data_IF_096155048967
#
_entry.id   IF_096155048967
#
_cell.length_a   1.000
_cell.length_b   1.000
_cell.length_c   1.000
_cell.angle_alpha   90.00
_cell.angle_beta   90.00
_cell.angle_gamma   90.00
#
_symmetry.space_group_name_H-M   'P 1'
#
loop_
_entity.id
_entity.type
_entity.pdbx_description
1 polymer ?
#
# COMPACT_ATOMS: atom_id res chain seq x y z
N UNK A 1 10.40 -3.92 -33.97
CA UNK A 1 10.79 -5.43 -33.38
C UNK A 1 9.67 -6.15 -33.83
N UNK A 2 10.11 -7.90 -34.10
CA UNK A 2 9.36 -8.59 -34.59
C UNK A 2 8.03 -9.49 -32.96
N UNK A 3 6.70 -9.74 -33.03
CA UNK A 3 6.32 -10.18 -32.29
C UNK A 3 7.54 -11.26 -31.14
N UNK A 4 7.76 -12.29 -31.62
CA UNK A 4 8.79 -12.94 -31.09
C UNK A 4 9.81 -12.57 -30.11
N UNK A 5 10.50 -10.95 -30.38
CA UNK A 5 11.33 -10.90 -29.87
C UNK A 5 10.78 -9.58 -28.75
N UNK A 6 9.52 -9.26 -29.05
CA UNK A 6 8.92 -8.62 -28.17
C UNK A 6 9.02 -9.70 -27.11
N UNK A 7 8.06 -10.54 -26.93
CA UNK A 7 7.61 -11.68 -26.23
C UNK A 7 8.58 -12.16 -25.33
N UNK A 8 10.25 -12.34 -25.81
CA UNK A 8 11.44 -12.81 -25.79
C UNK A 8 11.86 -11.67 -24.64
N UNK A 9 11.70 -10.27 -24.51
CA UNK A 9 11.86 -9.25 -23.87
C UNK A 9 11.26 -8.99 -22.76
N UNK A 10 9.54 -9.13 -22.91
CA UNK A 10 8.84 -8.96 -21.64
C UNK A 10 9.42 -10.70 -20.69
N UNK A 11 9.59 -11.67 -21.69
CA UNK A 11 9.67 -12.59 -20.27
C UNK A 11 11.13 -12.42 -19.34
N UNK A 12 12.14 -12.13 -20.66
CA UNK A 12 13.53 -11.30 -19.36
C UNK A 12 12.79 -10.10 -18.74
N UNK A 13 12.15 -9.04 -19.18
CA UNK A 13 11.74 -8.18 -18.21
C UNK A 13 10.56 -8.70 -16.64
N UNK A 14 9.94 -9.86 -17.14
CA UNK A 14 9.14 -10.43 -15.65
C UNK A 14 10.55 -10.95 -15.15
N UNK A 15 11.05 -11.83 -15.33
CA UNK A 15 12.55 -12.51 -14.99
C UNK A 15 13.63 -11.20 -13.60
N UNK A 16 13.93 -10.13 -13.92
CA UNK A 16 14.26 -9.11 -13.76
C UNK A 16 13.19 -8.84 -12.74
N UNK A 17 12.01 -8.84 -12.89
CA UNK A 17 11.15 -8.26 -11.81
C UNK A 17 11.24 -8.80 -10.97
N UNK A 18 10.84 -10.47 -10.95
CA UNK A 18 11.02 -11.52 -9.86
C UNK A 18 12.49 -11.18 -8.90
N UNK A 19 13.32 -11.29 -9.83
CA UNK A 19 14.72 -10.88 -9.23
C UNK A 19 15.11 -9.83 -8.28
N UNK A 20 14.22 -8.41 -8.82
CA UNK A 20 14.08 -7.45 -8.12
C UNK A 20 13.41 -7.36 -6.82
N UNK A 21 12.11 -8.09 -6.95
CA UNK A 21 11.54 -8.71 -5.29
C UNK A 21 12.05 -9.08 -4.35
N UNK A 22 12.79 -10.33 -5.16
CA UNK A 22 14.06 -11.03 -4.15
C UNK A 22 14.76 -10.14 -3.79
N UNK A 23 15.67 -9.46 -4.35
CA UNK A 23 16.24 -8.78 -4.06
C UNK A 23 16.04 -7.64 -3.33
N UNK A 24 14.98 -7.07 -3.20
CA UNK A 24 13.98 -6.15 -2.14
C UNK A 24 13.94 -6.42 -0.86
N UNK A 25 13.88 -7.86 -1.04
CA UNK A 25 13.56 -8.40 0.50
C UNK A 25 14.52 -8.61 1.44
N UNK A 26 16.15 -8.06 1.14
CA UNK A 26 16.86 -8.04 2.47
C UNK A 26 17.71 -6.94 2.02
N UNK A 27 17.87 -6.00 3.17
CA UNK A 27 18.65 -4.89 3.01
C UNK A 27 19.80 -4.99 2.19
N UNK A 28 20.57 -6.11 1.96
CA UNK A 28 22.23 -6.10 2.12
C UNK A 28 21.51 -6.05 0.14
N UNK A 29 20.81 -7.01 -0.08
CA UNK A 29 20.47 -6.82 -1.40
C UNK A 29 19.60 -5.74 -2.50
N UNK A 30 19.29 -4.80 -1.65
CA UNK A 30 18.08 -3.93 -2.01
C UNK A 30 18.65 -3.52 -3.00
N UNK A 31 19.60 -3.00 -3.04
CA UNK A 31 20.53 -1.74 -3.99
C UNK A 31 20.60 -2.69 -5.57
N UNK A 32 21.17 -3.80 -5.96
CA UNK A 32 21.17 -4.83 -6.47
C UNK A 32 19.38 -5.11 -7.02
N UNK A 33 18.51 -5.66 -6.28
CA UNK A 33 17.53 -6.03 -6.53
C UNK A 33 16.67 -4.46 -7.51
N UNK A 34 16.87 -2.95 -6.79
CA UNK A 34 16.54 -2.33 -7.40
C UNK A 34 16.96 -1.89 -9.25
N UNK A 35 18.57 -2.40 -9.12
CA UNK A 35 19.04 -2.14 -10.25
C UNK A 35 17.78 -3.12 -11.48
N UNK A 36 17.72 -4.40 -10.87
CA UNK A 36 17.19 -5.40 -11.50
C UNK A 36 15.58 -4.82 -12.02
N UNK A 37 15.17 -4.17 -11.56
CA UNK A 37 13.71 -3.44 -11.31
C UNK A 37 14.00 -1.99 -12.50
N UNK A 38 15.11 -1.96 -12.44
CA UNK A 38 15.05 -0.24 -13.23
C UNK A 38 15.28 -0.91 -14.73
N UNK A 39 16.15 -1.79 -14.79
CA UNK A 39 16.83 -3.06 -15.82
C UNK A 39 15.68 -3.39 -16.64
N UNK A 40 14.40 -4.17 -15.76
CA UNK A 40 13.66 -4.64 -15.94
C UNK A 40 12.56 -4.11 -16.95
N UNK A 41 12.29 -2.92 -16.14
CA UNK A 41 11.03 -1.75 -16.34
C UNK A 41 11.57 -0.93 -18.33
N UNK A 42 13.07 -0.91 -18.03
CA UNK A 42 13.69 -0.22 -19.06
C UNK A 42 13.67 -1.41 -20.52
N UNK A 43 13.97 -2.88 -19.82
CA UNK A 43 13.46 -3.73 -21.24
C UNK A 43 12.40 -3.36 -21.93
N UNK A 44 11.17 -3.78 -20.72
CA UNK A 44 9.60 -3.54 -21.05
C UNK A 44 9.18 -2.21 -22.07
N UNK A 45 9.69 -1.02 -21.48
CA UNK A 45 8.79 -0.17 -21.86
C UNK A 45 9.74 -0.13 -23.15
N UNK A 46 11.04 -0.42 -23.68
CA UNK A 46 11.82 0.02 -25.20
C UNK A 46 11.43 -1.05 -26.08
N UNK A 47 10.83 -2.40 -25.48
CA UNK A 47 10.45 -3.53 -26.23
C UNK A 47 8.49 -3.15 -26.87
N UNK A 48 7.76 -2.32 -25.67
CA UNK A 48 6.79 -2.35 -25.79
C UNK A 48 6.40 -0.65 -26.83
N UNK A 49 7.35 -0.18 -27.00
CA UNK A 49 7.65 0.97 -27.84
C UNK A 49 7.91 1.16 -28.85
N UNK A 50 9.32 -0.35 -29.16
CA UNK A 50 9.75 -0.11 -30.41
C UNK A 50 8.98 -1.64 -31.16
N UNK A 51 7.68 -2.15 -30.92
CA UNK A 51 7.17 -3.08 -30.76
C UNK A 51 5.87 -3.20 -32.03
N UNK A 52 5.58 -4.23 -32.84
CA UNK A 52 4.91 -3.93 -33.72
C UNK A 52 3.66 -3.34 -33.66
N UNK A 53 3.09 -3.42 -32.65
CA UNK A 53 1.32 -2.28 -31.70
C UNK A 53 1.90 -0.91 -32.10
N UNK A 54 3.00 -0.11 -32.31
CA UNK A 54 2.96 0.94 -32.09
C UNK A 54 2.86 1.47 -33.53
N UNK A 55 2.39 2.54 -34.01
CA UNK A 55 2.32 2.98 -34.95
C UNK A 55 3.22 4.59 -35.16
N UNK A 56 3.54 4.98 -36.69
CA UNK A 56 4.62 6.36 -36.61
C UNK A 56 4.04 7.30 -35.95
N UNK A 57 2.54 7.46 -36.01
CA UNK A 57 1.91 8.52 -35.56
C UNK A 57 1.60 8.77 -33.70
N UNK A 58 1.43 7.65 -33.46
CA UNK A 58 1.50 7.21 -31.97
C UNK A 58 2.86 7.47 -30.72
N UNK A 59 4.27 7.93 -32.05
CA UNK A 59 5.23 8.24 -31.06
C UNK A 59 5.31 9.22 -30.81
N UNK A 60 4.87 10.22 -30.65
CA UNK A 60 4.47 11.75 -31.04
C UNK A 60 3.93 11.47 -29.27
N UNK A 61 2.76 10.97 -29.24
CA UNK A 61 2.25 11.31 -27.80
C UNK A 61 2.84 10.29 -26.80
N UNK A 62 3.22 8.81 -27.04
CA UNK A 62 3.55 8.62 -26.13
C UNK A 62 5.12 9.13 -25.76
N UNK A 63 6.33 9.95 -26.53
CA UNK A 63 7.09 10.46 -25.76
C UNK A 63 6.95 11.60 -25.58
N UNK A 64 5.93 12.34 -25.76
CA UNK A 64 5.32 13.51 -24.81
C UNK A 64 4.89 13.63 -23.83
N UNK A 65 3.94 12.14 -23.68
CA UNK A 65 3.25 12.00 -22.48
C UNK A 65 4.42 11.13 -21.60
N UNK A 66 5.35 10.31 -22.03
CA UNK A 66 6.44 10.00 -21.45
C UNK A 66 7.66 11.24 -20.50
N UNK A 67 7.72 12.47 -21.79
CA UNK A 67 8.55 13.60 -20.71
C UNK A 67 7.55 14.33 -19.72
N UNK A 68 6.15 14.41 -19.75
CA UNK A 68 5.49 14.88 -18.77
C UNK A 68 5.27 14.30 -17.49
N UNK A 69 5.31 13.00 -17.71
CA UNK A 69 5.11 12.02 -16.50
C UNK A 69 6.60 11.99 -15.79
N UNK A 70 7.47 11.63 -16.77
CA UNK A 70 9.18 11.48 -16.33
C UNK A 70 9.52 12.96 -15.53
N UNK A 71 9.08 14.17 -15.70
CA UNK A 71 9.24 15.25 -15.36
C UNK A 71 8.56 15.46 -14.02
N UNK A 72 7.44 15.10 -14.03
CA UNK A 72 6.90 15.05 -12.95
C UNK A 72 7.11 14.05 -11.44
N UNK A 73 7.68 13.03 -11.92
CA UNK A 73 7.70 11.38 -11.01
C UNK A 73 9.03 12.19 -10.70
N UNK A 74 9.99 12.89 -11.40
CA UNK A 74 11.48 13.01 -10.91
C UNK A 74 11.67 14.24 -9.86
N UNK A 75 10.67 15.09 -10.03
CA UNK A 75 10.52 16.16 -9.38
C UNK A 75 9.63 16.28 -7.93
N UNK A 76 8.85 15.29 -7.83
CA UNK A 76 8.26 14.23 -6.95
C UNK A 76 9.04 13.22 -6.19
N UNK A 77 9.76 12.71 -7.25
CA UNK A 77 11.15 11.71 -6.03
C UNK A 77 12.19 12.57 -5.65
N UNK A 78 12.41 13.48 -5.75
CA UNK A 78 13.40 14.91 -5.29
C UNK A 78 12.83 15.31 -4.19
N UNK A 79 11.38 15.88 -3.88
CA UNK A 79 11.39 16.63 -2.97
C UNK A 79 10.64 15.91 -2.11
N UNK A 80 10.16 14.80 -2.03
CA UNK A 80 9.17 13.63 -1.21
C UNK A 80 10.80 13.64 -0.08
N UNK A 81 9.63 14.20 1.27
CA UNK A 81 10.17 13.87 2.34
C UNK A 81 9.88 12.27 3.12
N UNK A 82 11.22 11.31 3.16
CA UNK A 82 10.28 10.16 4.07
C UNK A 82 9.31 9.99 5.05
N UNK A 83 8.76 11.32 5.47
CA UNK A 83 7.27 11.04 6.17
C UNK A 83 6.15 10.87 5.40
N UNK A 84 6.21 11.61 4.23
CA UNK A 84 5.41 11.65 3.06
C UNK A 84 5.08 10.78 1.99
N UNK A 85 6.41 9.41 2.44
CA UNK A 85 6.10 8.62 1.36
C UNK A 85 4.64 7.38 1.36
N UNK A 86 4.11 7.66 2.42
CA UNK A 86 2.55 7.15 2.62
C UNK A 86 1.58 7.71 1.36
N UNK A 87 1.73 9.01 1.24
CA UNK A 87 0.97 9.93 0.94
C UNK A 87 1.03 9.90 -0.62
N UNK A 88 2.28 9.98 -1.32
CA UNK A 88 2.70 9.64 -2.25
C UNK A 88 2.37 8.58 -2.94
N UNK A 89 2.89 7.17 -2.57
CA UNK A 89 2.39 6.06 -2.70
C UNK A 89 0.85 5.81 -2.90
N UNK A 90 0.20 6.27 -2.19
CA UNK A 90 -1.37 6.50 -2.23
C UNK A 90 -2.24 7.02 -3.53
N UNK A 91 -0.93 8.40 -3.85
CA UNK A 91 -1.35 9.79 -5.13
C UNK A 91 -1.12 8.30 -6.57
N UNK A 92 0.09 7.57 -6.09
CA UNK A 92 0.74 6.45 -7.52
C UNK A 92 -0.31 5.79 -7.59
N UNK A 93 -0.80 4.64 -6.58
CA UNK A 93 -1.81 3.96 -6.75
C UNK A 93 -3.09 4.66 -7.25
N UNK A 94 -3.66 5.85 -7.24
CA UNK A 94 -4.66 6.22 -7.75
C UNK A 94 -4.58 6.92 -9.42
N UNK A 95 -3.07 7.22 -9.59
CA UNK A 95 -2.94 7.01 -11.28
C UNK A 95 -3.10 6.09 -11.96
N UNK A 96 -2.30 4.83 -11.50
CA UNK A 96 -2.71 3.39 -11.91
C UNK A 96 -4.23 2.93 -12.05
N UNK A 97 -4.80 3.14 -11.03
CA UNK A 97 -6.45 3.10 -10.86
C UNK A 97 -7.01 3.47 -12.26
N UNK A 98 -6.48 5.38 -12.17
CA UNK A 98 -7.21 6.10 -13.73
C UNK A 98 -6.81 5.84 -14.50
N UNK A 99 -5.30 5.38 -14.83
CA UNK A 99 -4.86 4.57 -16.55
C UNK A 99 -5.64 3.04 -16.80
N UNK A 100 -5.86 2.22 -15.35
CA UNK A 100 -6.21 1.29 -16.16
C UNK A 100 -8.04 1.42 -16.68
N UNK A 101 -8.78 2.61 -16.04
CA UNK A 101 -10.04 3.36 -16.56
C UNK A 101 -10.08 3.46 -18.35
N UNK A 102 -9.32 4.66 -18.20
CA UNK A 102 -8.78 4.82 -19.08
C UNK A 102 -8.37 4.39 -20.48
N UNK A 103 -7.58 3.27 -20.08
CA UNK A 103 -7.66 2.31 -20.65
C UNK A 103 -8.68 1.41 -21.55
N UNK A 104 -9.51 0.91 -20.48
CA UNK A 104 -10.72 0.17 -20.68
C UNK A 104 -11.71 0.98 -21.53
N UNK A 105 -11.95 2.37 -20.98
CA UNK A 105 -12.43 2.93 -22.29
C UNK A 105 -12.04 3.58 -23.74
N UNK A 106 -10.80 3.84 -23.76
CA UNK A 106 -10.41 3.51 -24.77
C UNK A 106 -10.54 2.33 -25.72
N UNK A 107 -10.10 1.29 -25.29
CA UNK A 107 -10.26 -0.19 -25.67
C UNK A 107 -11.76 -0.30 -26.18
N UNK A 108 -12.75 0.14 -25.50
CA UNK A 108 -14.35 -0.22 -25.84
C UNK A 108 -14.68 0.69 -26.68
N UNK A 109 -13.73 2.32 -27.12
CA UNK A 109 -14.80 2.91 -27.95
C UNK A 109 -13.70 2.54 -29.40
N UNK A 110 -12.57 2.37 -29.63
CA UNK A 110 -11.93 1.83 -30.45
C UNK A 110 -12.85 0.48 -31.27
N UNK A 111 -13.20 0.84 -32.83
CA UNK A 111 -13.80 -0.03 -33.38
C UNK A 111 -13.08 -0.99 -34.01
N UNK A 112 -11.33 -0.75 -34.16
CA UNK A 112 -10.52 -1.80 -34.43
C UNK A 112 -10.33 -2.59 -33.34
N UNK A 113 -9.97 -2.33 -32.08
CA UNK A 113 -9.89 -3.25 -30.72
C UNK A 113 -11.06 -4.35 -30.95
N UNK A 114 -12.49 -3.84 -31.01
CA UNK A 114 -13.08 -4.58 -30.58
C UNK A 114 -14.57 -5.21 -32.28
N UNK A 115 -14.31 -4.79 -32.94
CA UNK A 115 -15.19 -4.84 -34.75
C UNK A 115 -14.70 -5.89 -35.09
N UNK A 116 -13.42 -6.79 -34.67
CA UNK A 116 -13.14 -8.12 -35.31
C UNK A 116 -13.46 -9.48 -34.32
N UNK A 117 -13.88 -9.30 -33.11
CA UNK A 117 -14.28 -10.02 -32.06
C UNK A 117 -15.50 -10.61 -32.31
N UNK A 118 -16.01 -11.78 -32.11
CA UNK A 118 -17.26 -12.53 -32.32
C UNK A 118 -17.41 -13.44 -30.80
N UNK A 119 -18.81 -14.27 -30.92
CA UNK A 119 -19.71 -14.96 -29.96
C UNK A 119 -18.69 -14.88 -28.72
N UNK A 120 -17.53 -15.99 -28.26
CA UNK A 120 -17.06 -15.89 -27.04
C UNK A 120 -15.89 -14.87 -26.80
N UNK A 121 -15.17 -14.70 -27.40
CA UNK A 121 -14.00 -14.31 -27.23
C UNK A 121 -14.68 -12.19 -27.25
N UNK A 122 -15.55 -11.55 -27.86
CA UNK A 122 -16.41 -10.72 -28.03
C UNK A 122 -16.71 -10.51 -26.78
N UNK A 123 -17.27 -11.60 -25.34
CA UNK A 123 -18.31 -11.59 -24.46
C UNK A 123 -17.00 -11.40 -23.36
N UNK A 124 -15.99 -12.30 -23.62
CA UNK A 124 -14.96 -12.21 -22.92
C UNK A 124 -13.99 -11.08 -23.06
N UNK A 125 -13.76 -10.64 -24.12
CA UNK A 125 -13.16 -8.86 -23.73
C UNK A 125 -14.00 -7.74 -23.32
N UNK A 126 -15.37 -7.71 -23.34
CA UNK A 126 -16.16 -7.02 -22.33
C UNK A 126 -15.99 -6.94 -21.39
N UNK A 127 -16.16 -7.97 -20.44
CA UNK A 127 -16.06 -8.76 -19.52
C UNK A 127 -14.85 -8.22 -19.17
N UNK A 128 -13.65 -8.35 -19.59
CA UNK A 128 -12.07 -7.96 -18.95
C UNK A 128 -12.55 -6.16 -19.28
N UNK A 129 -12.84 -5.62 -19.90
CA UNK A 129 -12.76 -4.20 -20.36
C UNK A 129 -13.71 -3.63 -18.79
N UNK A 130 -15.01 -4.10 -18.74
CA UNK A 130 -16.39 -4.12 -17.67
C UNK A 130 -15.48 -4.03 -15.94
N UNK A 131 -14.74 -5.41 -16.09
CA UNK A 131 -13.91 -5.24 -14.67
C UNK A 131 -12.65 -4.45 -14.68
N UNK A 132 -11.98 -4.71 -15.56
CA UNK A 132 -10.77 -3.33 -15.77
C UNK A 132 -11.41 -1.87 -15.43
N UNK A 133 -12.31 -1.35 -15.63
CA UNK A 133 -12.64 -0.31 -15.38
C UNK A 133 -13.28 -0.17 -14.05
N UNK A 134 -14.15 -0.98 -13.93
CA UNK A 134 -14.59 -1.46 -12.24
C UNK A 134 -13.14 -1.42 -10.91
N UNK A 135 -12.26 -1.86 -11.47
CA UNK A 135 -11.09 -1.91 -10.61
C UNK A 135 -10.42 -0.71 -10.43
N UNK A 136 -10.11 -0.27 -11.43
CA UNK A 136 -9.30 1.14 -11.77
C UNK A 136 -10.28 1.91 -11.46
N UNK A 137 -10.97 2.35 -11.16
CA UNK A 137 -12.23 3.57 -10.89
C UNK A 137 -12.51 3.12 -9.31
N UNK A 138 -12.63 2.01 -8.89
CA UNK A 138 -12.29 1.66 -6.93
C UNK A 138 -10.82 2.10 -6.35
N UNK A 139 -10.09 1.90 -7.35
CA UNK A 139 -8.65 1.64 -6.94
C UNK A 139 -8.13 3.46 -7.11
N UNK A 140 -8.59 4.21 -8.13
CA UNK A 140 -8.71 5.65 -7.87
C UNK A 140 -9.20 6.31 -7.21
N UNK A 141 -10.67 5.95 -6.78
CA UNK A 141 -11.53 6.90 -5.89
C UNK A 141 -11.02 6.89 -4.34
N UNK A 142 -10.58 5.16 -3.88
CA UNK A 142 -10.18 4.98 -2.69
C UNK A 142 -8.59 5.49 -2.36
N UNK A 143 -8.24 5.14 -3.48
CA UNK A 143 -6.57 6.32 -3.66
C UNK A 143 -6.48 7.51 -2.93
N UNK A 144 -7.25 8.39 -3.64
CA UNK A 144 -7.39 9.90 -3.69
C UNK A 144 -7.96 9.91 -2.24
N UNK A 145 -9.21 8.89 -1.34
CA UNK A 145 -9.81 9.42 -0.24
C UNK A 145 -8.11 8.38 0.93
N UNK A 146 -7.54 8.17 0.54
CA UNK A 146 -6.13 7.50 1.34
C UNK A 146 -5.29 8.69 1.88
N UNK A 147 -4.86 8.92 0.10
CA UNK A 147 -3.73 10.44 0.24
C UNK A 147 -4.33 11.54 1.71
N UNK A 148 -6.07 11.82 0.74
CA UNK A 148 -6.29 12.80 1.65
C UNK A 148 -6.06 12.14 3.23
N UNK A 149 -7.07 11.00 3.76
CA UNK A 149 -6.98 10.93 5.30
C UNK A 149 -5.29 10.58 5.92
N UNK A 150 -4.24 10.48 4.52
CA UNK A 150 -2.46 10.31 5.14
C UNK A 150 -2.23 11.77 4.99
N UNK A 151 -2.44 12.71 4.42
CA UNK A 151 -1.81 13.73 4.26
C UNK A 151 -2.55 15.00 5.31
N UNK A 152 -3.43 14.54 6.05
CA UNK A 152 -4.63 15.38 7.41
C UNK A 152 -5.79 16.17 6.41
N UNK A 153 -5.67 16.02 5.58
CA UNK A 153 -6.29 16.85 4.18
C UNK A 153 -8.09 16.30 4.84
N UNK A 154 -8.13 15.33 5.17
CA UNK A 154 -9.68 14.36 5.18
C UNK A 154 -9.34 13.57 6.76
N UNK A 155 -10.50 14.10 7.58
CA UNK A 155 -9.87 13.51 9.09
C UNK A 155 -9.79 11.95 9.28
N UNK A 156 -9.13 11.42 10.08
CA UNK A 156 -8.56 10.33 10.00
C UNK A 156 -9.81 9.34 11.43
N UNK A 157 -11.01 9.83 11.42
CA UNK A 157 -11.97 9.19 12.17
C UNK A 157 -13.15 8.20 10.88
N UNK A 158 -13.55 7.36 11.24
CA UNK A 158 -13.86 6.69 10.45
C UNK A 158 -15.51 7.00 10.11
N UNK A 159 -16.11 7.25 8.50
CA UNK A 159 -17.13 7.46 8.44
C UNK A 159 -18.33 6.42 7.94
N UNK A 160 -18.80 6.42 9.39
CA UNK A 160 -19.92 4.98 8.94
C UNK A 160 -21.10 4.99 8.45
N UNK A 161 -21.54 4.89 7.02
CA UNK A 161 -23.30 5.49 6.82
C UNK A 161 -24.08 4.34 7.29
N UNK A 162 -25.40 4.94 7.86
CA UNK A 162 -26.28 4.03 8.37
C UNK A 162 -26.58 2.49 7.15
N UNK A 163 -26.44 0.93 7.17
CA UNK A 163 -27.49 0.09 7.10
C UNK A 163 -26.17 0.14 5.67
N UNK A 164 -24.63 0.43 5.58
CA UNK A 164 -23.82 0.36 4.87
C UNK A 164 -23.83 -1.32 4.11
N UNK A 165 -23.52 -2.37 5.16
CA UNK A 165 -23.94 -3.71 4.32
C UNK A 165 -24.88 -3.30 3.63
N UNK A 166 -26.17 -3.22 3.15
CA UNK A 166 -27.21 -3.39 2.16
C UNK A 166 -26.89 -2.12 1.60
N UNK A 167 -26.46 -1.03 1.34
CA UNK A 167 -25.64 -0.37 0.45
C UNK A 167 -24.60 -0.71 -0.71
N UNK A 168 -23.82 -2.00 -0.03
CA UNK A 168 -22.76 -2.32 -0.57
C UNK A 168 -23.32 -3.83 -1.36
N UNK A 169 -24.04 -4.09 -0.83
CA UNK A 169 -24.80 -5.50 -1.35
C UNK A 169 -26.11 -4.71 -2.47
N UNK A 170 -26.30 -3.56 -2.21
CA UNK A 170 -27.38 -3.00 -3.43
C UNK A 170 -26.08 -2.69 -4.85
N UNK A 171 -25.30 -2.05 -4.29
CA UNK A 171 -24.00 -1.57 -5.21
C UNK A 171 -24.09 -2.88 -5.98
N UNK A 172 -22.94 -3.72 -5.32
CA UNK A 172 -22.76 -5.16 -6.21
C UNK A 172 -23.50 -5.51 -7.19
N UNK A 173 -24.87 -6.12 -6.75
CA UNK A 173 -26.16 -6.51 -7.23
C UNK A 173 -26.48 -5.24 -8.78
N UNK A 174 -25.97 -4.11 -8.55
CA UNK A 174 -26.53 -3.50 -9.45
C UNK A 174 -25.18 -3.21 -10.48
N UNK A 175 -24.34 -3.16 -9.99
CA UNK A 175 -22.77 -3.44 -11.15
C UNK A 175 -23.03 -4.58 -11.93
N UNK A 176 -23.30 -5.76 -11.24
CA UNK A 176 -23.71 -6.57 -11.91
C UNK A 176 -24.99 -7.02 -12.97
N UNK A 177 -26.04 -6.35 -12.43
CA UNK A 177 -27.28 -5.97 -13.80
C UNK A 177 -26.57 -5.18 -14.60
N UNK A 178 -25.81 -4.19 -14.10
CA UNK A 178 -25.07 -3.30 -15.40
C UNK A 178 -24.14 -4.23 -16.26
N UNK A 179 -23.83 -4.68 -15.64
CA UNK A 179 -22.36 -5.91 -16.17
C UNK A 179 -22.89 -7.01 -17.59
N UNK A 180 -24.44 -7.05 -17.04
CA UNK A 180 -25.03 -8.32 -17.58
C UNK A 180 -25.88 -7.41 -18.97
N UNK A 181 -26.46 -5.80 -18.54
CA UNK A 181 -26.52 -5.00 -19.97
C UNK A 181 -25.68 -4.29 -21.04
N UNK A 182 -24.26 -4.57 -20.70
CA UNK A 182 -22.99 -4.21 -21.27
C UNK A 182 -22.98 -5.48 -21.98
N UNK A 183 -22.60 -6.42 -21.55
CA UNK A 183 -22.27 -7.53 -22.68
C UNK A 183 -23.46 -7.53 -23.48
N UNK A 184 -24.81 -7.37 -23.42
CA UNK A 184 -25.72 -7.72 -24.25
C UNK A 184 -26.05 -6.22 -25.28
N UNK A 185 -25.00 -5.40 -25.27
CA UNK A 185 -25.61 -4.14 -26.11
C UNK A 185 -24.79 -4.74 -27.46
N UNK A 186 -25.98 -4.07 -28.05
CA UNK A 186 -25.81 -4.48 -29.71
C UNK A 186 -24.63 -2.97 -30.51
N UNK A 187 -24.57 -2.46 -29.55
CA UNK A 187 -23.78 -1.28 -30.13
C UNK A 187 -22.70 -0.29 -28.86
N UNK A 188 -21.65 0.32 -29.39
CA UNK A 188 -20.82 1.03 -28.39
C UNK A 188 -21.85 1.95 -27.60
N UNK A 189 -23.13 2.49 -28.15
CA UNK A 189 -23.36 3.52 -27.96
C UNK A 189 -24.54 2.95 -27.22
N UNK A 190 -24.95 2.15 -27.47
CA UNK A 190 -26.00 1.02 -25.97
C UNK A 190 -25.23 0.45 -25.02
N UNK A 191 -23.82 -0.08 -24.96
CA UNK A 191 -23.18 -0.17 -23.48
C UNK A 191 -22.50 0.85 -23.08
N UNK A 192 -22.13 2.03 -23.70
CA UNK A 192 -22.12 3.34 -23.03
C UNK A 192 -22.56 3.84 -21.76
N UNK A 193 -23.83 3.59 -21.57
CA UNK A 193 -24.78 4.07 -20.57
C UNK A 193 -24.37 3.23 -19.71
N UNK A 194 -24.48 1.97 -19.86
CA UNK A 194 -24.14 0.55 -18.40
C UNK A 194 -22.67 0.90 -17.85
N UNK A 195 -22.20 1.15 -18.52
CA UNK A 195 -20.30 1.27 -18.46
C UNK A 195 -20.48 2.25 -17.41
N UNK A 196 -21.06 3.93 -18.19
CA UNK A 196 -20.58 5.02 -17.16
C UNK A 196 -21.67 5.03 -15.95
N UNK A 197 -22.30 4.03 -15.57
CA UNK A 197 -23.22 3.93 -14.39
C UNK A 197 -22.30 3.10 -13.61
N UNK A 198 -22.21 2.08 -14.08
CA UNK A 198 -21.05 1.17 -13.46
C UNK A 198 -20.13 2.07 -12.74
N UNK A 199 -18.97 2.99 -13.33
CA UNK A 199 -17.96 3.95 -13.49
C UNK A 199 -18.56 4.78 -12.00
N UNK A 200 -19.80 5.43 -12.59
CA UNK A 200 -19.69 6.47 -11.30
C UNK A 200 -20.29 5.40 -9.90
N UNK A 201 -20.49 3.93 -9.98
CA UNK A 201 -20.77 3.38 -8.57
C UNK A 201 -19.37 3.01 -8.42
N UNK A 202 -18.68 2.51 -9.00
CA UNK A 202 -16.75 2.40 -8.60
C UNK A 202 -16.26 3.47 -7.96
N UNK A 203 -16.63 4.74 -8.66
CA UNK A 203 -15.98 6.05 -7.92
C UNK A 203 -16.43 6.19 -6.76
N UNK A 204 -17.64 6.03 -6.01
CA UNK A 204 -18.55 6.37 -4.88
C UNK A 204 -18.18 4.77 -3.87
N UNK A 205 -18.10 3.81 -4.37
CA UNK A 205 -17.94 3.06 -3.70
C UNK A 205 -16.48 2.85 -3.15
N UNK A 206 -15.38 3.24 -3.77
CA UNK A 206 -13.89 3.82 -3.28
C UNK A 206 -14.02 4.23 -2.97
N UNK A 207 -14.50 5.79 -2.78
CA UNK A 207 -14.56 6.44 -1.81
C UNK A 207 -15.25 6.31 -0.28
N UNK A 208 -16.56 5.38 -0.44
CA UNK A 208 -17.35 4.97 0.57
C UNK A 208 -16.32 3.70 1.68
N UNK A 209 -15.85 2.69 0.91
CA UNK A 209 -14.90 1.64 1.42
C UNK A 209 -13.69 2.94 1.96
N UNK A 210 -12.86 3.34 1.40
CA UNK A 210 -11.94 4.03 2.30
C UNK A 210 -12.14 5.26 3.48
N UNK A 211 -13.46 5.71 2.96
CA UNK A 211 -13.78 6.93 4.37
C UNK A 211 -14.46 5.71 5.41
N UNK A 212 -15.00 4.63 5.08
CA UNK A 212 -15.33 3.99 5.88
C UNK A 212 -13.93 3.17 7.32
N UNK A 213 -12.72 3.26 7.05
CA UNK A 213 -11.55 2.80 7.82
C UNK A 213 -10.87 4.17 8.26
N UNK A 214 -10.30 3.65 9.73
CA UNK A 214 -9.78 4.84 10.25
C UNK A 214 -8.17 5.29 10.02
N UNK A 215 -7.60 5.90 10.55
CA UNK A 215 -6.12 6.54 10.43
C UNK A 215 -5.53 5.08 10.93
N UNK A 216 -6.02 4.55 12.08
CA UNK A 216 -4.90 3.83 12.74
C UNK A 216 -4.87 2.44 11.68
N UNK A 217 -5.65 2.35 10.85
CA UNK A 217 -5.83 1.05 9.77
C UNK A 217 -4.86 1.42 8.39
N UNK A 218 -4.87 2.60 8.44
CA UNK A 218 -4.03 3.62 7.15
C UNK A 218 -2.85 2.23 6.80
N UNK A 219 -2.17 1.75 7.19
CA UNK A 219 -1.24 1.24 7.02
C UNK A 219 -1.54 0.01 5.95
N UNK A 220 -2.77 -0.86 6.52
CA UNK A 220 -3.43 -2.13 5.71
C UNK A 220 -4.24 -1.64 4.49
N UNK A 221 -4.85 -0.53 4.45
CA UNK A 221 -5.13 0.28 3.53
C UNK A 221 -4.41 0.47 2.36
N UNK A 222 -3.36 1.36 2.45
CA UNK A 222 -2.16 1.15 1.24
C UNK A 222 -1.89 -0.15 1.16
N UNK A 223 -1.12 -0.90 1.75
CA UNK A 223 -1.13 -2.18 1.27
C UNK A 223 -1.88 -3.00 0.03
N UNK A 224 -3.69 -2.93 0.89
CA UNK A 224 -4.77 -2.81 -0.20
C UNK A 224 -4.82 -2.47 -1.59
N UNK A 225 -4.64 -1.39 -1.54
CA UNK A 225 -4.72 -0.25 -2.81
C UNK A 225 -3.43 -0.98 -3.95
N UNK A 226 -2.73 -0.72 -2.78
CA UNK A 226 -1.12 -1.66 -3.83
C UNK A 226 -1.76 -2.95 -4.61
N UNK A 227 -2.81 -3.61 -3.83
CA UNK A 227 -3.00 -4.86 -4.66
C UNK A 227 -3.91 -4.14 -5.65
N UNK A 228 -4.84 -3.81 -5.28
CA UNK A 228 -6.28 -3.43 -6.29
C UNK A 228 -5.66 -2.72 -7.43
N UNK A 229 -4.03 -1.49 -7.50
CA UNK A 229 -3.37 -1.59 -8.38
C UNK A 229 -2.96 -2.81 -9.08
N UNK A 230 -2.22 -3.59 -8.77
CA UNK A 230 -1.47 -4.69 -9.14
C UNK A 230 -3.37 -5.65 -10.18
N UNK A 231 -4.31 -5.67 -9.76
CA UNK A 231 -5.25 -5.95 -10.44
C UNK A 231 -5.90 -5.59 -11.53
N UNK A 232 -5.88 -4.05 -11.16
CA UNK A 232 -5.86 -3.73 -12.54
C UNK A 232 -4.66 -3.29 -13.31
N UNK A 233 -3.87 -3.68 -12.97
CA UNK A 233 -2.87 -3.73 -13.84
C UNK A 233 -2.96 -4.92 -15.03
N UNK A 234 -3.01 -6.04 -13.76
CA UNK A 234 -3.33 -7.58 -14.90
C UNK A 234 -4.84 -7.19 -15.44
N UNK A 235 -6.07 -6.86 -15.43
CA UNK A 235 -7.01 -6.60 -16.50
C UNK A 235 -6.88 -5.79 -17.34
N UNK A 236 -5.99 -5.17 -17.77
CA UNK A 236 -5.48 -4.09 -18.32
C UNK A 236 -4.62 -4.87 -19.41
N UNK A 237 -3.90 -5.59 -18.67
CA UNK A 237 -3.05 -6.55 -19.21
C UNK A 237 -3.70 -7.89 -20.16
N UNK A 238 -4.70 -8.16 -19.57
CA UNK A 238 -5.95 -9.29 -20.39
C UNK A 238 -6.71 -8.03 -21.49
N UNK A 239 -6.99 -7.23 -21.49
CA UNK A 239 -7.38 -6.46 -22.49
C UNK A 239 -6.86 -6.11 -23.46
N UNK A 240 -5.60 -5.72 -22.86
CA UNK A 240 -4.25 -5.31 -24.40
C UNK A 240 -3.72 -6.19 -24.81
N UNK A 241 -4.68 -7.96 -24.26
CA UNK A 241 -3.26 -8.98 -24.85
C UNK A 241 -1.81 -8.97 -24.54
N UNK A 242 -1.04 -8.42 -23.49
CA UNK A 242 -0.19 -8.03 -22.91
C UNK A 242 0.33 -9.11 -21.85
N UNK A 243 0.95 -10.08 -22.02
CA UNK A 243 1.26 -11.24 -21.06
C UNK A 243 2.25 -10.44 -19.43
N UNK A 244 2.95 -9.38 -19.99
CA UNK A 244 4.38 -8.76 -19.39
C UNK A 244 3.21 -8.13 -18.24
N UNK A 245 1.70 -7.23 -18.54
CA UNK A 245 0.99 -6.65 -17.49
C UNK A 245 0.34 -7.84 -17.00
N UNK A 246 -0.30 -8.71 -17.46
CA UNK A 246 -0.71 -9.91 -16.56
C UNK A 246 0.07 -10.43 -15.58
N UNK A 247 1.22 -10.58 -16.38
CA UNK A 247 2.01 -11.48 -14.98
C UNK A 247 2.80 -10.65 -13.80
N UNK A 248 3.29 -9.50 -13.94
CA UNK A 248 3.46 -8.38 -13.37
C UNK A 248 2.02 -7.62 -12.59
N UNK A 249 1.41 -7.67 -13.18
CA UNK A 249 0.07 -7.16 -11.92
C UNK A 249 -0.16 -8.22 -11.02
N UNK A 250 -0.65 -9.81 -11.73
CA UNK A 250 -0.62 -10.82 -10.83
C UNK A 250 0.03 -10.60 -9.52
N UNK A 251 1.35 -10.38 -9.83
CA UNK A 251 2.89 -10.83 -8.87
C UNK A 251 2.19 -9.52 -7.92
N UNK A 252 2.10 -8.11 -8.36
CA UNK A 252 1.86 -7.29 -7.59
C UNK A 252 0.50 -7.11 -6.48
N UNK A 253 -0.44 -7.09 -7.18
CA UNK A 253 -1.70 -8.10 -6.83
C UNK A 253 -1.67 -9.15 -5.51
N UNK A 254 -1.12 -10.24 -5.28
CA UNK A 254 -1.13 -11.18 -4.54
C UNK A 254 -0.10 -10.71 -3.42
N UNK A 255 1.02 -9.73 -4.06
CA UNK A 255 2.17 -9.91 -3.25
C UNK A 255 1.60 -8.72 -1.78
N UNK A 256 0.92 -7.39 -2.45
CA UNK A 256 -0.07 -6.82 -1.93
C UNK A 256 -1.14 -7.40 -1.02
N UNK A 257 -1.80 -8.09 -1.82
CA UNK A 257 -3.25 -9.28 -0.47
C UNK A 257 -2.57 -9.84 0.19
N UNK A 258 -1.39 -10.27 -0.12
CA UNK A 258 -0.39 -11.23 1.53
C UNK A 258 0.16 -10.21 2.40
N UNK A 259 0.46 -9.24 1.88
CA UNK A 259 0.93 -8.07 2.96
C UNK A 259 -0.20 -7.51 4.05
N UNK A 260 -1.28 -6.93 3.27
CA UNK A 260 -2.26 -6.76 4.08
C UNK A 260 -3.02 -8.03 4.68
N UNK A 261 -2.81 -9.35 4.72
CA UNK A 261 -3.71 -10.10 5.19
C UNK A 261 -2.32 -10.00 6.60
N UNK A 262 -1.02 -10.55 6.05
CA UNK A 262 -0.09 -10.08 8.01
C UNK A 262 0.11 -8.89 8.00
N UNK A 263 -0.42 -7.86 8.15
CA UNK A 263 -0.96 -6.83 8.73
C UNK A 263 -1.95 -6.61 9.55
N UNK A 264 -3.12 -7.52 8.79
CA UNK A 264 -4.05 -7.35 9.64
C UNK A 264 -4.17 -8.53 10.96
N UNK A 265 -3.33 -9.66 10.88
CA UNK A 265 -2.95 -10.69 11.46
C UNK A 265 -1.97 -9.80 12.81
N UNK A 266 -1.28 -8.68 12.37
CA UNK A 266 -0.44 -8.32 13.63
C UNK A 266 -1.08 -7.28 14.13
N UNK A 267 -2.02 -6.64 13.56
CA UNK A 267 -3.16 -5.49 14.23
C UNK A 267 -4.46 -6.45 15.00
N UNK A 268 -4.24 -7.95 15.15
CA UNK A 268 -5.52 -8.62 15.47
C UNK A 268 -6.84 -8.07 15.08
N UNK A 269 -6.69 -7.62 13.89
CA UNK A 269 -8.26 -7.60 12.37
C UNK A 269 -8.18 -8.47 11.84
N UNK A 270 -9.56 -9.21 11.57
CA UNK A 270 -9.94 -9.81 10.34
C UNK A 270 -10.10 -9.35 9.01
N UNK A 271 -8.75 -9.88 8.03
CA UNK A 271 -9.09 -9.32 6.89
C UNK A 271 -10.14 -8.99 5.95
N UNK A 272 -10.88 -10.21 6.20
CA UNK A 272 -12.16 -9.65 5.30
C UNK A 272 -12.68 -8.16 6.33
N UNK A 273 -13.05 -7.98 7.38
CA UNK A 273 -13.36 -7.16 7.69
C UNK A 273 -13.06 -5.60 7.19
N UNK A 274 -11.52 -5.59 7.34
CA UNK A 274 -10.75 -4.53 6.51
C UNK A 274 -11.21 -4.26 5.86
N UNK A 275 -11.34 -5.21 4.20
CA UNK A 275 -11.41 -5.16 3.10
C UNK A 275 -12.77 -4.54 2.63
N UNK A 276 -13.90 -4.87 3.42
CA UNK A 276 -15.76 -4.59 2.98
C UNK A 276 -15.65 -3.63 3.96
N UNK A 277 -14.42 -2.21 4.48
CA UNK A 277 -15.18 -1.44 4.68
C UNK A 277 -15.90 -1.30 6.34
N UNK A 278 -15.26 -2.39 7.19
CA UNK A 278 -15.74 -2.16 8.17
C UNK A 278 -16.69 -3.38 8.42
N UNK A 279 -16.56 -4.17 7.74
CA UNK A 279 -17.34 -5.75 8.31
C UNK A 279 -16.44 -6.41 9.41
N UNK A 280 -17.25 -5.86 10.86
CA UNK A 280 -16.34 -6.69 12.03
C UNK A 280 -15.93 -5.36 13.30
N UNK A 281 -16.28 -4.37 12.86
CA UNK A 281 -16.24 -2.78 13.50
C UNK A 281 -18.08 -2.97 14.66
N UNK A 282 -18.77 -3.75 14.33
CA UNK A 282 -19.93 -4.17 14.84
C UNK A 282 -19.78 -5.02 15.57
N UNK A 283 -18.57 -5.91 15.86
CA UNK A 283 -18.37 -7.14 16.87
C UNK A 283 -17.31 -6.15 17.96
N UNK A 284 -18.40 -5.60 18.77
CA UNK A 284 -17.92 -5.56 20.27
C UNK A 284 -16.69 -4.61 20.90
N UNK A 285 -16.04 -3.58 20.01
CA UNK A 285 -15.82 -2.72 21.19
C UNK A 285 -16.94 -1.81 21.93
N UNK A 286 -16.90 -2.21 22.82
CA UNK A 286 -18.56 -1.42 23.76
C UNK A 286 -17.59 0.52 23.40
N UNK A 287 -18.38 0.84 22.77
CA UNK A 287 -18.35 2.25 23.37
C UNK A 287 -17.96 2.99 24.40
N UNK A 288 -16.89 3.79 24.78
CA UNK A 288 -16.11 3.75 25.71
C UNK A 288 -16.85 4.04 26.75
N UNK A 289 -17.50 2.72 28.06
CA UNK A 289 -18.04 3.43 29.03
C UNK A 289 -17.81 4.37 29.80
N UNK A 290 -18.34 5.05 29.47
CA UNK A 290 -18.09 6.47 30.80
C UNK A 290 -18.01 5.98 32.32
N UNK A 291 -16.86 5.55 32.97
CA UNK A 291 -16.49 5.08 33.72
C UNK A 291 -16.09 3.69 34.11
N UNK A 292 -15.05 3.00 33.08
CA UNK A 292 -13.71 2.13 33.32
C UNK A 292 -13.11 2.78 34.31
N UNK A 293 -12.81 2.20 35.86
CA UNK A 293 -12.24 2.63 36.51
C UNK A 293 -10.62 3.06 35.98
N UNK A 294 -9.91 3.95 35.81
CA UNK A 294 -8.55 4.53 35.52
C UNK A 294 -7.96 3.19 36.36
N UNK A 295 -6.91 2.73 35.41
CA UNK A 295 -5.95 1.74 36.15
C UNK A 295 -5.27 2.67 36.91
N UNK A 296 -4.94 2.06 37.56
CA UNK A 296 -3.98 2.99 39.13
C UNK A 296 -3.07 3.78 37.83
N UNK A 297 -2.79 4.82 37.93
CA UNK A 297 -1.79 5.56 36.70
C UNK A 297 -0.34 5.12 37.55
N UNK A 298 0.43 3.91 37.16
CA UNK A 298 2.41 3.89 37.84
C UNK A 298 2.44 5.42 38.06
N UNK A 299 3.30 5.65 38.89
CA UNK A 299 4.00 6.71 39.24
C UNK A 299 4.97 7.09 38.27
N UNK A 300 4.35 7.90 37.37
CA UNK A 300 5.20 8.84 36.50
C UNK A 300 6.79 9.86 36.90
N UNK A 301 7.88 9.26 36.84
CA UNK A 301 8.87 9.51 37.31
C UNK A 301 9.60 10.93 35.92
N UNK A 302 9.84 11.53 36.14
CA UNK A 302 10.46 12.60 35.40
C UNK A 302 11.95 12.71 35.67
N UNK A 303 12.66 12.04 34.32
CA UNK A 303 13.34 12.46 34.09
C UNK A 303 14.36 13.37 33.35
N UNK A 304 15.48 13.85 34.22
CA UNK A 304 16.41 15.18 32.99
C UNK A 304 16.89 14.23 31.68
N UNK A 305 17.29 14.93 30.51
CA UNK A 305 18.01 14.44 29.59
C UNK A 305 19.58 14.46 30.16
N UNK A 306 20.16 14.59 31.37
CA UNK A 306 21.22 14.21 32.02
C UNK A 306 21.15 13.29 32.34
N UNK A 307 20.11 13.00 33.19
CA UNK A 307 19.96 11.86 33.70
C UNK A 307 19.82 10.18 33.22
N UNK A 308 18.95 10.71 31.64
CA UNK A 308 18.74 9.66 30.92
C UNK A 308 20.03 9.70 30.28
N UNK A 309 21.06 10.16 30.05
CA UNK A 309 22.79 10.12 29.46
C UNK A 309 23.36 9.13 30.29
N UNK A 310 23.48 9.33 31.43
CA UNK A 310 23.88 8.69 32.85
C UNK A 310 23.21 7.15 32.63
N UNK A 311 22.05 7.19 32.80
CA UNK A 311 21.52 5.84 32.73
C UNK A 311 21.94 4.70 31.46
N UNK A 312 22.04 5.56 30.15
CA UNK A 312 22.63 4.91 28.69
C UNK A 312 23.87 4.56 28.92
N UNK A 313 24.31 5.51 29.74
CA UNK A 313 26.27 5.20 29.88
C UNK A 313 26.53 4.13 30.62
N UNK A 314 25.51 3.45 31.81
CA UNK A 314 25.64 2.44 32.54
C UNK A 314 25.18 1.24 32.00
N UNK A 315 24.17 1.65 30.83
CA UNK A 315 23.59 0.48 30.41
C UNK A 315 24.87 -0.93 29.76
N UNK A 316 24.62 -1.60 29.54
CA UNK A 316 25.24 -2.72 28.37
C UNK A 316 24.43 -2.99 27.74
N UNK A 317 22.72 -2.86 27.26
CA UNK A 317 21.86 -3.16 26.78
C UNK A 317 20.98 -2.64 26.53
N UNK A 318 20.86 -2.59 25.55
CA UNK A 318 19.89 -0.67 25.43
C UNK A 318 18.82 -1.35 23.75
N UNK A 319 17.88 -1.26 23.99
CA UNK A 319 16.35 -1.81 23.12
C UNK A 319 15.41 -0.37 22.91
N UNK A 320 15.81 -0.03 21.15
CA UNK A 320 15.16 1.16 21.00
C UNK A 320 13.83 0.90 19.94
N UNK A 321 12.56 1.28 20.37
CA UNK A 321 11.21 1.31 19.60
C UNK A 321 10.57 2.36 19.24
N UNK A 322 11.16 2.67 18.05
CA UNK A 322 10.74 3.53 17.16
C UNK A 322 9.01 3.60 16.77
N UNK A 323 8.72 4.80 17.05
CA UNK A 323 6.89 4.85 16.49
C UNK A 323 7.35 6.01 14.91
N UNK A 324 5.33 6.69 15.05
CA UNK A 324 5.53 7.19 14.00
C UNK A 324 5.95 8.76 14.53
N UNK A 325 5.88 9.02 15.74
CA UNK A 325 6.04 10.37 16.58
C UNK A 325 7.81 11.00 16.12
N UNK A 326 8.54 9.79 15.95
CA UNK A 326 9.90 9.67 15.53
C UNK A 326 10.23 10.48 13.58
N UNK A 327 9.33 9.93 13.05
CA UNK A 327 9.68 10.30 11.96
C UNK A 327 8.66 11.63 11.80
N UNK A 328 7.89 12.04 12.71
CA UNK A 328 7.21 13.74 12.68
C UNK A 328 8.23 14.56 13.22
N UNK A 329 9.13 14.06 13.89
CA UNK A 329 9.58 15.15 14.30
C UNK A 329 11.72 15.27 13.75
N UNK A 330 11.49 14.33 12.67
CA UNK A 330 12.89 14.11 12.29
C UNK A 330 13.72 13.49 12.95
N UNK A 331 13.61 12.79 14.18
CA UNK A 331 14.70 12.88 15.57
C UNK A 331 15.44 11.89 14.47
N UNK A 332 14.83 10.76 13.62
CA UNK A 332 16.05 9.33 13.34
C UNK A 332 17.46 9.65 13.21
N UNK A 333 17.87 11.01 12.61
CA UNK A 333 19.06 11.38 12.81
C UNK A 333 20.18 11.33 14.08
N UNK A 334 19.18 12.31 15.02
CA UNK A 334 19.41 12.54 16.54
C UNK A 334 19.56 10.81 17.29
N UNK A 335 18.67 9.90 16.46
CA UNK A 335 18.50 8.53 17.66
C UNK A 335 19.81 7.99 16.82
N UNK A 336 20.00 7.69 15.49
CA UNK A 336 21.23 7.12 14.89
C UNK A 336 22.72 7.67 15.46
N UNK A 337 22.98 8.87 15.63
CA UNK A 337 23.97 9.65 16.43
C UNK A 337 23.75 8.82 18.01
N UNK A 338 23.02 8.73 18.70
CA UNK A 338 23.41 8.35 20.54
C UNK A 338 23.40 6.98 20.28
N UNK A 339 22.93 6.10 19.18
CA UNK A 339 22.91 4.93 18.99
C UNK A 339 24.89 4.75 18.74
N UNK A 340 25.51 5.33 17.50
CA UNK A 340 26.87 5.44 17.16
C UNK A 340 27.53 5.48 18.89
N UNK A 341 27.16 6.86 19.67
CA UNK A 341 27.51 6.95 20.83
C UNK A 341 27.96 5.77 21.66
N UNK A 342 26.99 5.21 21.99
CA UNK A 342 26.75 4.34 22.95
C UNK A 342 27.51 2.59 22.49
N UNK A 343 27.12 2.59 20.94
CA UNK A 343 28.30 1.41 20.56
C UNK A 343 29.50 1.87 20.75
N UNK A 344 30.48 2.74 20.42
CA UNK A 344 31.14 3.06 20.32
C UNK A 344 31.77 3.45 21.58
N UNK A 345 31.08 3.43 23.00
CA UNK A 345 31.11 2.46 24.15
C UNK A 345 31.28 1.54 24.55
N UNK A 346 30.76 0.03 23.39
CA UNK A 346 30.72 -0.82 23.86
C UNK A 346 29.46 -1.34 24.53
N UNK A 347 28.23 -0.82 24.49
CA UNK A 347 26.91 -0.83 24.74
C UNK A 347 26.49 -1.62 23.23
N UNK A 348 25.40 -2.57 23.68
CA UNK A 348 24.76 -3.33 23.06
C UNK A 348 23.34 -2.63 22.14
N UNK A 349 22.81 -2.06 21.78
CA UNK A 349 22.40 -0.97 21.03
C UNK A 349 21.16 -1.96 20.08
N UNK A 350 19.97 -2.13 20.14
CA UNK A 350 18.98 -2.48 18.93
C UNK A 350 17.84 -2.10 18.72
N UNK A 351 17.05 -2.55 17.62
CA UNK A 351 15.87 -1.62 17.17
C UNK A 351 14.99 -2.28 17.20
N UNK A 352 13.79 -2.41 18.44
CA UNK A 352 12.65 -2.80 17.87
C UNK A 352 11.70 -2.85 17.17
N UNK A 353 11.42 -3.44 15.89
CA UNK A 353 10.57 -2.80 14.70
C UNK A 353 9.67 -3.64 14.69
N UNK A 354 7.87 -2.84 14.99
CA UNK A 354 6.69 -3.26 15.29
C UNK A 354 6.43 -3.12 14.00
N UNK A 355 5.63 -4.62 13.18
CA UNK A 355 5.10 -4.87 11.95
C UNK A 355 4.37 -3.71 10.77
N UNK A 356 3.37 -2.50 12.27
CA UNK A 356 2.11 -2.21 11.98
C UNK A 356 3.14 -0.52 12.59
N UNK A 357 3.99 -0.24 12.92
CA UNK A 357 5.03 0.71 13.37
C UNK A 357 5.05 1.71 12.14
N UNK A 358 4.36 2.96 12.23
CA UNK A 358 4.75 4.26 11.26
C UNK A 358 2.91 4.11 10.30
N UNK A 359 3.38 4.87 9.30
CA UNK A 359 1.57 4.91 8.50
C UNK A 359 1.88 3.85 7.01
N UNK A 360 3.05 3.08 6.68
CA UNK A 360 3.04 1.97 5.49
C UNK A 360 4.05 1.26 6.50
N UNK A 361 3.88 -0.19 5.29
CA UNK A 361 4.96 -1.36 5.88
C UNK A 361 6.32 -0.74 5.61
N UNK A 362 6.97 -1.25 6.49
CA UNK A 362 8.50 -0.97 6.46
C UNK A 362 8.44 0.65 6.42
N UNK A 363 7.64 1.33 7.18
CA UNK A 363 7.98 3.04 7.38
C UNK A 363 9.45 3.10 8.31
N UNK A 364 9.54 2.51 9.37
CA UNK A 364 10.35 2.61 10.79
C UNK A 364 12.01 1.96 9.90
N UNK A 365 12.00 1.20 9.37
CA UNK A 365 12.79 0.36 8.45
C UNK A 365 13.62 1.32 7.38
N UNK A 366 13.09 2.11 6.66
CA UNK A 366 13.20 3.23 5.68
C UNK A 366 13.35 4.11 6.52
N UNK A 367 13.11 4.92 7.46
CA UNK A 367 13.81 5.83 8.20
C UNK A 367 15.39 5.53 8.88
N UNK A 368 15.18 4.51 9.49
CA UNK A 368 16.42 4.18 10.09
C UNK A 368 17.43 3.87 9.37
N UNK A 369 17.18 3.71 8.00
CA UNK A 369 18.37 3.57 6.26
C UNK A 369 18.77 4.77 6.13
N UNK A 370 17.96 5.62 5.84
CA UNK A 370 18.01 7.12 5.80
C UNK A 370 18.83 7.53 6.71
N UNK A 371 18.81 7.33 7.86
CA UNK A 371 19.84 7.78 9.22
C UNK A 371 20.96 7.15 9.16
N UNK A 372 20.74 6.19 8.04
CA UNK A 372 22.25 5.16 7.95
C UNK A 372 22.68 4.25 9.29
N UNK A 373 21.44 3.95 10.15
CA UNK A 373 21.45 2.51 11.21
C UNK A 373 22.31 1.54 10.73
N UNK A 374 22.67 0.84 10.78
CA UNK A 374 23.63 -0.43 10.58
C UNK A 374 22.24 -1.57 10.14
N UNK A 375 21.82 -2.17 9.22
CA UNK A 375 21.15 -3.32 9.42
C UNK A 375 20.84 -4.82 10.23
N UNK A 376 22.36 -4.77 10.22
CA UNK A 376 22.25 -5.94 11.73
C UNK A 376 21.79 -6.02 13.28
N UNK A 377 21.12 -4.07 13.43
CA UNK A 377 20.95 -3.85 14.66
C UNK A 377 19.41 -3.69 14.53
N UNK A 378 18.93 -4.08 13.45
CA UNK A 378 17.52 -3.68 13.30
C UNK A 378 16.70 -4.90 13.28
N UNK A 379 16.00 -5.13 14.20
CA UNK A 379 14.87 -6.23 14.31
C UNK A 379 13.82 -6.53 14.20
N UNK A 380 12.93 -7.14 13.71
CA UNK A 380 11.91 -7.61 14.08
C UNK A 380 11.08 -8.23 15.49
N UNK A 381 9.76 -7.57 15.75
CA UNK A 381 9.24 -7.76 17.44
C UNK A 381 9.41 -9.09 17.47
N UNK A 382 10.02 -10.52 16.64
CA UNK A 382 9.36 -11.52 16.85
C UNK A 382 10.53 -12.28 17.27
N UNK A 383 11.51 -11.45 16.81
CA UNK A 383 12.90 -11.63 16.83
C UNK A 383 13.87 -10.91 18.24
N UNK A 384 13.02 -10.46 18.57
CA UNK A 384 13.54 -9.44 19.64
C UNK A 384 12.57 -9.24 21.31
N UNK A 385 11.27 -9.65 21.13
CA UNK A 385 10.31 -9.31 22.47
C UNK A 385 10.94 -10.52 23.35
N UNK A 386 11.71 -11.43 23.35
CA UNK A 386 12.52 -12.77 24.37
C UNK A 386 13.23 -11.76 24.83
N UNK A 387 14.34 -10.79 24.44
CA UNK A 387 15.10 -10.27 25.31
C UNK A 387 15.05 -8.75 25.67
N UNK A 388 13.17 -8.57 25.79
CA UNK A 388 13.54 -7.61 26.72
C UNK A 388 13.75 -7.60 28.21
N UNK A 389 13.59 -8.74 28.87
CA UNK A 389 13.55 -8.92 30.72
C UNK A 389 15.29 -8.68 30.97
N UNK A 390 15.49 -9.26 29.66
CA UNK A 390 17.77 -9.00 29.70
C UNK A 390 18.13 -7.58 29.45
N UNK A 391 17.28 -6.92 28.92
CA UNK A 391 17.54 -5.59 28.87
C UNK A 391 17.28 -4.49 29.72
N UNK A 392 18.62 -3.59 29.90
CA UNK A 392 18.69 -2.64 30.95
C UNK A 392 17.87 -1.70 30.62
N UNK A 393 17.77 -1.00 29.72
CA UNK A 393 16.88 0.43 29.23
C UNK A 393 16.18 0.15 27.86
N UNK A 394 14.90 0.21 27.79
CA UNK A 394 13.99 0.05 26.92
C UNK A 394 13.61 1.51 26.56
N UNK A 395 14.14 2.33 25.49
CA UNK A 395 13.55 3.56 24.65
C UNK A 395 12.98 3.69 23.53
N UNK A 396 11.38 3.96 24.03
CA UNK A 396 10.05 4.05 23.20
C UNK A 396 10.25 6.10 23.18
N UNK A 397 10.50 5.97 21.42
CA UNK A 397 10.37 7.14 20.98
C UNK A 397 9.44 7.24 19.99
N UNK A 398 8.54 8.37 20.16
CA UNK A 398 7.23 8.62 19.66
C UNK A 398 6.15 7.38 19.04
N UNK A 399 6.67 6.23 19.66
CA UNK A 399 5.52 4.96 19.87
C UNK A 399 4.29 5.07 20.83
N UNK A 400 3.33 4.33 20.79
CA UNK A 400 2.19 4.41 21.50
C UNK A 400 1.46 2.96 21.91
N UNK A 401 1.02 2.82 20.86
CA UNK A 401 -0.17 1.62 20.94
C UNK A 401 0.69 0.33 20.91
N UNK A 402 2.17 0.23 20.00
CA UNK A 402 2.73 -0.28 19.63
C UNK A 402 3.50 -1.01 20.77
N UNK A 403 3.46 -1.01 21.88
CA UNK A 403 3.87 -1.14 23.05
C UNK A 403 3.20 -0.52 24.76
N UNK A 404 1.83 -0.29 23.99
CA UNK A 404 0.26 -0.27 25.18
C UNK A 404 0.35 -1.73 25.74
N UNK A 405 0.42 -2.36 27.41
CA UNK A 405 0.12 -3.01 27.72
C UNK A 405 -1.19 -3.42 27.55
N UNK A 406 -2.01 -2.47 27.15
CA UNK A 406 -4.01 -2.29 27.26
C UNK A 406 -4.33 -3.62 25.75
N UNK A 407 -3.32 -3.47 25.43
CA UNK A 407 -3.73 -4.76 24.40
C UNK A 407 -3.79 -5.96 24.82
N UNK A 408 -3.33 -6.55 25.77
CA UNK A 408 -3.08 -7.83 26.76
C UNK A 408 -4.19 -7.96 27.63
N UNK A 409 -4.05 -6.66 28.57
CA UNK A 409 -4.52 -6.49 29.63
C UNK A 409 -6.37 -6.33 29.44
N UNK A 410 -6.51 -5.22 28.75
CA UNK A 410 -8.03 -4.71 28.78
C UNK A 410 -8.86 -5.31 27.39
N UNK A 411 -9.41 -6.31 27.43
CA UNK A 411 -10.44 -6.27 26.68
C UNK A 411 -11.56 -5.48 25.62
N UNK A 412 -12.02 -4.38 26.24
CA UNK A 412 -12.23 -3.22 26.25
C UNK A 412 -11.32 -2.42 25.35
N UNK A 413 -10.06 -2.15 25.47
CA UNK A 413 -9.39 -1.26 24.81
C UNK A 413 -9.57 -1.58 22.80
N UNK A 414 -9.27 -0.39 22.60
CA UNK A 414 -9.30 -0.45 20.77
C UNK A 414 -8.35 -1.12 20.25
N UNK A 415 -7.01 -1.40 21.12
CA UNK A 415 -6.25 -2.58 20.29
C UNK A 415 -6.01 -3.44 21.36
N UNK A 416 -7.02 -4.41 21.68
CA UNK A 416 -7.21 -5.87 22.32
C UNK A 416 -6.74 -6.54 21.63
N UNK A 417 -6.06 -7.45 21.68
CA UNK A 417 -5.35 -8.36 21.17
C UNK A 417 -4.17 -8.30 20.38
N UNK A 418 -4.26 -7.03 20.04
CA UNK A 418 -2.82 -6.67 19.15
C UNK A 418 -1.61 -7.49 19.86
N UNK A 419 -0.67 -8.04 19.36
CA UNK A 419 0.96 -8.04 19.60
C UNK A 419 1.62 -6.79 19.83
N UNK A 420 2.26 -6.84 20.97
CA UNK A 420 3.53 -5.71 21.40
C UNK A 420 4.40 -5.71 21.43
N UNK A 421 5.38 -4.81 21.69
CA UNK A 421 6.96 -4.97 21.97
C UNK A 421 7.22 -4.77 23.39
#
# INVERSE_FOLDING_TARGET
MSMSLVTVAYIGAIILFILSLGGLSHPETSRRGNLYGIAGMTLAVLATVFGPQVNSQGYAWIIGAMVVGAAIGLYAARTVKMTQMPELVALMHSLVGLAAALVGFATYIDPAATGHLQGAEKVIHEIEIYLGILIGLVTFSGSIVAFGKLSGKIGGKPLLLPARHWLNLAGLLVVIYFGARFIQADSIGAGMTPLVVMSVIALLFGIHMVMAIGGADMPVVVSMLNSYSGWAAAATGFMLSNDLLIVTGALVGSSGAILSYIMCRAMNRHFVSVIAGGFGTGGGAPAPAAGGAAQPAGEVVSVSAQETAELLREAKNVIIVPGYGMAVAQAQHTVQEITRHLRDKGVNVRFGIHPVAGRMPGHMNVLLAEAKVPYDIVLEMDELNEDFPDTDVAMVIGANDIVNPAAQDDPASPIAGMPVL
#
